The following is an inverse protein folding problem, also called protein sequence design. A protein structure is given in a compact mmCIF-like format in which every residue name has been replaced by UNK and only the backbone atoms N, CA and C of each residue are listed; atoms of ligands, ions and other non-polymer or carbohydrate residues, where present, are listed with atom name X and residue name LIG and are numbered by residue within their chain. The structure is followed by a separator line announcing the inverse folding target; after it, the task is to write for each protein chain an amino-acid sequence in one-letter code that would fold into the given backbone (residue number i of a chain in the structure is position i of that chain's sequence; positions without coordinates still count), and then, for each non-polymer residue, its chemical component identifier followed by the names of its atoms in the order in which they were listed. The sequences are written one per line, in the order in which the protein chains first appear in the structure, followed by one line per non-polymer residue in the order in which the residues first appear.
data_IF_145478813680
#
_entry.id   IF_145478813680
#
_cell.length_a   1.000
_cell.length_b   1.000
_cell.length_c   1.000
_cell.angle_alpha   90.00
_cell.angle_beta   90.00
_cell.angle_gamma   90.00
#
_symmetry.space_group_name_H-M   'P 1'
#
loop_
_entity.id
_entity.type
_entity.pdbx_description
1 polymer ?
#
# COMPACT_ATOMS: atom_id res chain seq x y z
N UNK A 1 -46.19 97.57 -47.00
CA UNK A 1 -46.78 97.04 -46.14
C UNK A 1 -45.72 95.37 -46.04
N UNK A 2 -45.23 95.19 -44.92
CA UNK A 2 -45.52 95.05 -43.66
C UNK A 2 -45.21 93.76 -43.42
N UNK A 3 -44.14 93.70 -42.32
CA UNK A 3 -43.96 92.58 -41.22
C UNK A 3 -44.12 90.93 -41.77
N UNK A 4 -43.69 89.88 -40.66
CA UNK A 4 -43.21 89.95 -39.34
C UNK A 4 -42.43 88.64 -39.29
N UNK A 5 -41.44 88.39 -38.70
CA UNK A 5 -41.16 87.08 -37.74
C UNK A 5 -41.51 85.51 -38.48
N UNK A 6 -39.94 84.86 -38.71
CA UNK A 6 -40.20 83.98 -37.18
C UNK A 6 -38.51 83.26 -37.46
N UNK A 7 -38.31 83.12 -36.24
CA UNK A 7 -36.93 82.50 -35.96
C UNK A 7 -36.83 81.29 -36.71
N UNK A 8 -35.86 81.01 -36.90
CA UNK A 8 -35.12 79.56 -37.38
C UNK A 8 -33.54 79.27 -37.13
N UNK A 9 -33.14 78.10 -36.47
CA UNK A 9 -31.89 78.00 -36.08
C UNK A 9 -30.70 77.66 -37.69
N UNK A 10 -29.48 78.40 -37.10
CA UNK A 10 -28.50 77.68 -38.28
C UNK A 10 -27.52 77.47 -37.24
N UNK A 11 -26.52 76.84 -36.75
CA UNK A 11 -25.50 76.68 -36.03
C UNK A 11 -24.66 77.03 -36.90
N UNK A 12 -23.76 78.37 -36.23
CA UNK A 12 -22.52 79.16 -36.25
C UNK A 12 -21.51 78.07 -35.61
N UNK A 13 -21.22 76.91 -36.55
CA UNK A 13 -20.31 76.48 -35.17
C UNK A 13 -18.84 77.30 -36.47
N UNK A 14 -17.99 77.80 -35.66
CA UNK A 14 -16.78 78.56 -36.00
C UNK A 14 -15.93 77.38 -36.70
N UNK A 15 -15.30 77.40 -37.69
CA UNK A 15 -14.31 76.44 -38.40
C UNK A 15 -13.29 76.90 -38.51
N UNK A 16 -11.87 75.87 -37.87
CA UNK A 16 -10.93 76.45 -37.91
C UNK A 16 -9.85 77.23 -39.12
N UNK A 17 -9.09 78.08 -39.11
CA UNK A 17 -8.62 78.21 -40.27
C UNK A 17 -8.16 77.13 -41.32
N UNK A 18 -8.19 75.71 -40.96
CA UNK A 18 -7.92 74.69 -41.91
C UNK A 18 -8.87 73.78 -42.42
N UNK A 19 -10.29 74.60 -42.08
CA UNK A 19 -11.57 74.20 -42.46
C UNK A 19 -12.03 72.99 -42.07
N UNK A 20 -11.61 72.70 -40.58
CA UNK A 20 -12.01 71.66 -40.28
C UNK A 20 -12.86 71.76 -38.74
N UNK A 21 -14.08 71.07 -39.23
CA UNK A 21 -15.20 71.08 -37.62
C UNK A 21 -14.01 70.79 -36.45
N UNK A 22 -14.44 71.75 -34.82
CA UNK A 22 -14.10 71.35 -33.79
C UNK A 22 -14.55 69.76 -33.31
N UNK A 23 -13.42 68.87 -32.74
CA UNK A 23 -13.80 67.32 -32.52
C UNK A 23 -14.11 67.93 -31.23
N UNK A 24 -15.88 67.65 -31.30
CA UNK A 24 -16.59 67.42 -30.28
C UNK A 24 -16.67 66.07 -29.14
N UNK A 25 -15.88 66.28 -28.19
CA UNK A 25 -16.01 65.10 -26.87
C UNK A 25 -17.43 64.97 -26.59
N UNK A 26 -17.70 63.45 -26.72
CA UNK A 26 -19.02 63.18 -26.27
C UNK A 26 -18.55 61.78 -25.40
N UNK A 27 -18.39 61.90 -24.20
CA UNK A 27 -18.14 61.32 -23.00
C UNK A 27 -19.63 59.70 -23.06
N UNK A 28 -19.31 58.83 -23.43
CA UNK A 28 -20.23 57.60 -22.81
C UNK A 28 -19.47 57.01 -22.03
N UNK A 29 -19.72 56.82 -20.67
CA UNK A 29 -19.49 56.27 -20.26
C UNK A 29 -19.79 54.29 -20.04
N UNK A 30 -19.11 53.66 -19.99
CA UNK A 30 -19.10 51.95 -19.62
C UNK A 30 -18.69 51.92 -18.42
N UNK A 31 -19.31 51.94 -17.30
CA UNK A 31 -18.65 51.53 -15.69
C UNK A 31 -18.45 50.48 -16.22
N UNK A 32 -17.26 50.02 -16.16
CA UNK A 32 -17.13 48.53 -15.60
C UNK A 32 -16.36 48.69 -14.16
N UNK A 33 -17.15 48.21 -13.43
CA UNK A 33 -16.80 48.09 -11.93
C UNK A 33 -15.49 46.91 -12.03
N UNK A 34 -14.56 47.45 -12.19
CA UNK A 34 -13.44 46.18 -11.84
C UNK A 34 -13.11 46.55 -10.24
N UNK A 35 -13.65 45.32 -9.80
CA UNK A 35 -13.06 45.51 -8.66
C UNK A 35 -11.53 45.18 -8.61
N UNK A 36 -10.61 46.03 -7.64
CA UNK A 36 -9.43 45.50 -7.27
C UNK A 36 -9.47 44.20 -6.72
N UNK A 37 -9.15 43.48 -7.64
CA UNK A 37 -8.15 42.46 -7.56
C UNK A 37 -7.25 42.49 -6.80
N UNK A 38 -7.30 42.16 -5.42
CA UNK A 38 -5.57 42.13 -4.44
C UNK A 38 -4.79 41.72 -5.16
N UNK A 39 -3.99 42.13 -5.97
CA UNK A 39 -2.70 41.70 -6.55
C UNK A 39 -1.99 41.33 -5.28
N UNK A 40 -1.98 40.12 -4.74
CA UNK A 40 -1.03 40.29 -3.90
C UNK A 40 0.64 40.36 -4.25
N UNK A 41 0.83 41.80 -4.15
CA UNK A 41 1.85 42.00 -4.70
C UNK A 41 2.95 41.42 -3.53
N UNK A 42 3.50 39.96 -3.87
CA UNK A 42 4.93 40.25 -4.01
C UNK A 42 5.74 41.49 -3.89
N UNK A 43 6.43 41.61 -3.43
CA UNK A 43 7.50 43.63 -3.03
C UNK A 43 8.50 42.02 -3.59
N UNK A 44 8.97 42.55 -4.49
CA UNK A 44 10.54 42.02 -4.34
C UNK A 44 11.15 43.33 -3.80
N UNK A 45 11.34 42.46 -2.76
CA UNK A 45 12.29 43.45 -1.73
C UNK A 45 13.61 43.08 -2.74
N UNK A 46 14.81 43.57 -3.01
CA UNK A 46 15.98 42.92 -3.91
C UNK A 46 16.51 42.66 -2.27
N UNK A 47 16.38 41.94 -1.60
CA UNK A 47 17.04 41.90 -0.54
C UNK A 47 18.37 40.13 -0.80
N UNK A 48 19.18 40.97 -0.84
CA UNK A 48 20.21 39.28 -1.21
C UNK A 48 20.18 38.92 0.28
N UNK A 49 20.39 37.02 0.15
CA UNK A 49 20.54 36.29 0.84
C UNK A 49 21.20 36.98 2.07
N UNK A 50 21.31 36.88 3.45
CA UNK A 50 21.53 36.97 4.73
C UNK A 50 22.47 36.10 4.91
N UNK A 51 23.51 36.15 5.56
CA UNK A 51 24.61 34.72 6.18
C UNK A 51 23.77 34.30 6.87
N UNK A 52 22.71 34.22 8.06
CA UNK A 52 22.48 33.97 8.62
C UNK A 52 21.49 33.26 8.19
N UNK A 53 20.61 33.48 7.26
CA UNK A 53 19.21 32.73 6.86
C UNK A 53 19.53 31.41 6.22
N UNK A 54 20.91 31.20 5.51
CA UNK A 54 21.65 30.38 4.77
C UNK A 54 22.33 29.67 5.79
N UNK A 55 22.31 29.90 6.77
CA UNK A 55 22.85 29.29 7.89
C UNK A 55 22.16 28.41 8.83
N UNK A 56 20.65 28.76 8.73
CA UNK A 56 19.79 28.63 9.37
C UNK A 56 18.72 27.16 8.61
N UNK A 57 18.98 27.68 7.12
CA UNK A 57 17.89 26.78 6.08
C UNK A 57 19.12 25.64 5.62
N UNK A 58 20.43 25.44 6.03
CA UNK A 58 21.76 24.45 6.12
C UNK A 58 21.01 24.06 7.30
N UNK A 59 21.09 23.99 8.65
CA UNK A 59 20.91 23.95 9.70
C UNK A 59 19.36 22.85 9.62
N UNK A 60 18.08 23.53 9.05
CA UNK A 60 17.30 22.52 9.04
C UNK A 60 16.99 22.00 8.22
N UNK A 61 17.67 21.70 6.81
CA UNK A 61 17.66 20.97 5.97
C UNK A 61 18.51 19.54 6.23
N UNK A 62 19.62 19.61 7.21
CA UNK A 62 20.33 18.87 7.86
C UNK A 62 19.47 17.88 8.60
N UNK A 63 18.84 18.71 9.36
CA UNK A 63 17.51 17.89 10.38
C UNK A 63 16.53 17.19 9.72
N UNK A 64 16.03 17.62 8.63
CA UNK A 64 14.99 17.64 8.19
C UNK A 64 15.90 16.15 6.79
N UNK A 65 17.16 16.59 6.74
CA UNK A 65 17.69 14.86 6.09
C UNK A 65 17.64 14.24 6.76
N UNK A 66 18.43 13.91 7.88
CA UNK A 66 18.73 12.49 8.77
C UNK A 66 17.46 12.30 9.12
N UNK A 67 16.14 13.31 9.40
CA UNK A 67 14.70 12.65 9.59
C UNK A 67 14.63 11.93 8.33
N UNK A 68 14.72 12.03 6.85
CA UNK A 68 14.58 11.33 5.73
C UNK A 68 15.54 9.91 5.11
N UNK A 69 16.89 10.41 6.06
CA UNK A 69 17.52 9.09 6.03
C UNK A 69 16.87 8.01 7.06
N UNK A 70 17.04 8.30 8.04
CA UNK A 70 16.20 7.55 9.00
C UNK A 70 14.54 6.63 8.20
N UNK A 71 14.07 7.38 7.97
CA UNK A 71 12.64 6.43 7.33
C UNK A 71 12.91 5.73 6.12
N UNK A 72 13.85 6.48 4.97
CA UNK A 72 14.34 5.84 4.11
C UNK A 72 14.78 4.16 4.01
N UNK A 73 15.61 4.54 5.05
CA UNK A 73 16.47 2.87 6.21
C UNK A 73 15.64 2.15 5.84
N UNK A 74 14.18 2.14 6.42
CA UNK A 74 13.25 1.05 7.32
C UNK A 74 12.23 0.84 6.22
N UNK A 75 11.79 1.72 5.38
CA UNK A 75 11.38 1.43 3.73
C UNK A 75 12.33 0.00 2.70
N UNK A 76 13.14 1.00 2.67
CA UNK A 76 13.92 0.41 1.44
C UNK A 76 14.23 -0.88 1.88
N UNK A 77 15.21 -1.55 2.70
CA UNK A 77 15.65 -2.64 3.61
C UNK A 77 15.17 -3.84 3.58
N UNK A 78 13.54 -3.35 3.70
CA UNK A 78 12.66 -4.42 4.44
C UNK A 78 11.54 -4.61 3.11
N UNK A 79 11.91 -4.52 1.59
CA UNK A 79 11.06 -4.96 0.73
C UNK A 79 11.38 -6.06 0.10
N UNK A 80 12.56 -7.02 0.15
CA UNK A 80 12.49 -8.01 -0.29
C UNK A 80 11.95 -9.17 0.75
N UNK A 81 11.83 -8.94 1.74
CA UNK A 81 11.49 -10.21 2.87
C UNK A 81 10.31 -10.76 2.90
N UNK A 82 9.08 -9.94 2.67
CA UNK A 82 8.10 -10.31 2.52
C UNK A 82 7.80 -10.97 1.44
N UNK A 83 8.66 -10.84 0.10
CA UNK A 83 8.55 -11.53 -1.46
C UNK A 83 9.12 -13.10 -0.82
N UNK A 84 10.16 -13.35 -0.51
CA UNK A 84 10.89 -14.27 0.11
C UNK A 84 10.14 -15.17 0.64
N UNK A 85 9.46 -14.71 2.10
CA UNK A 85 8.87 -14.99 3.28
C UNK A 85 7.02 -15.91 2.05
N UNK A 86 6.45 -14.89 1.45
CA UNK A 86 5.49 -15.45 0.22
C UNK A 86 5.87 -17.08 -0.28
N UNK A 87 7.40 -16.42 -1.06
CA UNK A 87 7.93 -17.45 -1.60
C UNK A 87 8.06 -18.82 -0.53
N UNK A 88 8.19 -18.81 0.01
CA UNK A 88 8.51 -20.08 1.39
C UNK A 88 7.38 -20.63 1.92
N UNK A 89 6.53 -19.54 1.75
CA UNK A 89 4.73 -20.25 2.42
C UNK A 89 4.05 -20.98 1.15
N UNK A 90 4.43 -20.63 0.21
CA UNK A 90 4.17 -21.25 -1.24
C UNK A 90 4.72 -22.61 -1.61
N UNK A 91 6.03 -22.46 -1.49
CA UNK A 91 6.44 -23.87 -1.53
C UNK A 91 6.26 -24.55 -0.17
N UNK A 92 6.13 -24.89 0.44
CA UNK A 92 5.69 -25.17 1.75
C UNK A 92 4.12 -25.91 1.48
N UNK A 93 3.09 -24.63 0.90
CA UNK A 93 1.80 -25.16 0.60
C UNK A 93 1.73 -26.15 -0.49
N UNK A 94 2.49 -25.97 -2.10
CA UNK A 94 3.06 -26.85 -2.54
C UNK A 94 3.36 -28.63 -2.03
N UNK A 95 3.64 -28.46 -1.26
CA UNK A 95 4.28 -29.78 -0.54
C UNK A 95 3.38 -30.47 0.58
N UNK A 96 2.42 -29.40 1.04
CA UNK A 96 1.28 -29.69 1.93
C UNK A 96 0.07 -30.24 0.27
N UNK A 97 -0.11 -29.60 -0.27
CA UNK A 97 -1.18 -30.28 -1.20
C UNK A 97 -0.84 -31.54 -2.23
N UNK A 98 0.24 -31.64 -2.26
CA UNK A 98 1.25 -33.01 -2.93
C UNK A 98 0.65 -34.26 -1.53
N UNK A 99 0.75 -33.68 -0.18
CA UNK A 99 0.61 -35.15 0.44
C UNK A 99 -1.03 -34.87 0.53
N UNK A 100 -1.37 -33.85 0.06
CA UNK A 100 -3.32 -33.90 0.89
C UNK A 100 -4.24 -35.07 -0.09
N UNK A 101 -3.03 -34.42 -1.75
CA UNK A 101 -3.75 -35.11 -2.80
C UNK A 101 -3.54 -36.83 -2.67
N UNK A 102 -1.88 -36.68 -2.24
CA UNK A 102 -2.21 -38.30 -2.06
C UNK A 102 -3.08 -39.02 -0.42
N UNK A 103 -3.12 -38.76 0.30
CA UNK A 103 -3.63 -38.64 1.14
C UNK A 103 -5.29 -38.97 0.65
N UNK A 104 -5.89 -38.29 -0.04
CA UNK A 104 -7.18 -38.45 -1.18
C UNK A 104 -7.36 -39.86 -1.85
N UNK A 105 -5.98 -39.75 -2.50
CA UNK A 105 -6.42 -41.08 -3.28
C UNK A 105 -5.88 -42.66 -2.48
N UNK A 106 -5.20 -42.42 -1.32
CA UNK A 106 -5.20 -42.91 -0.48
C UNK A 106 -6.41 -43.55 0.19
N UNK A 107 -7.21 -42.58 0.70
CA UNK A 107 -8.52 -42.82 1.40
C UNK A 107 -9.52 -44.13 0.89
N UNK A 108 -9.05 -44.42 -0.36
CA UNK A 108 -10.15 -46.11 0.20
C UNK A 108 -9.37 -47.22 0.19
N UNK A 109 -7.83 -47.52 0.91
CA UNK A 109 -6.90 -48.08 1.04
C UNK A 109 -6.80 -48.17 3.00
N UNK A 110 -6.42 -49.46 2.74
CA UNK A 110 -6.41 -49.96 4.35
C UNK A 110 -5.04 -49.23 5.05
N UNK A 111 -5.17 -48.51 6.22
CA UNK A 111 -3.65 -47.75 6.34
C UNK A 111 -3.25 -46.64 6.16
N UNK A 112 -3.97 -46.03 5.54
CA UNK A 112 -3.83 -44.61 4.91
C UNK A 112 -2.93 -43.58 5.36
N UNK A 113 -3.10 -44.09 6.69
CA UNK A 113 -2.59 -42.65 7.75
C UNK A 113 -1.03 -43.22 8.14
N UNK A 114 -0.92 -44.55 8.06
CA UNK A 114 0.38 -45.28 8.25
C UNK A 114 1.29 -45.23 6.94
N UNK A 115 0.84 -45.09 5.86
CA UNK A 115 1.40 -44.66 4.64
C UNK A 115 2.01 -43.69 4.11
N UNK A 116 1.08 -42.94 4.33
CA UNK A 116 1.48 -41.32 4.34
C UNK A 116 2.62 -40.61 5.51
N UNK A 117 2.18 -40.95 6.92
CA UNK A 117 3.47 -40.80 7.52
C UNK A 117 4.53 -41.65 7.77
N UNK A 118 4.73 -42.40 6.41
CA UNK A 118 5.82 -42.98 6.37
C UNK A 118 6.81 -42.61 5.47
N UNK A 119 6.22 -41.68 4.27
CA UNK A 119 6.32 -41.57 2.91
C UNK A 119 6.54 -39.90 3.48
N UNK A 120 6.13 -38.74 4.35
CA UNK A 120 6.71 -37.51 4.93
C UNK A 120 7.95 -37.85 5.59
N UNK A 121 8.43 -39.07 6.20
CA UNK A 121 9.72 -39.30 7.26
C UNK A 121 9.51 -38.51 8.53
N UNK A 122 10.30 -39.31 8.97
CA UNK A 122 10.48 -39.08 10.26
C UNK A 122 10.66 -37.44 10.85
N UNK A 123 9.97 -37.39 12.09
CA UNK A 123 10.32 -35.61 13.07
C UNK A 123 11.47 -35.53 13.24
N UNK A 124 12.10 -34.33 12.85
CA UNK A 124 13.23 -33.62 13.16
C UNK A 124 14.54 -33.93 11.88
N UNK A 125 13.87 -34.36 11.03
CA UNK A 125 14.60 -34.76 9.42
C UNK A 125 14.23 -33.56 8.78
N UNK A 126 15.56 -33.35 7.58
CA UNK A 126 15.49 -32.40 6.91
C UNK A 126 15.36 -33.39 5.68
N UNK A 127 14.12 -33.32 4.84
CA UNK A 127 13.72 -33.95 3.77
C UNK A 127 14.20 -33.28 1.96
N UNK A 128 15.40 -33.42 1.23
CA UNK A 128 15.56 -32.99 0.18
C UNK A 128 15.14 -33.34 -0.89
N UNK A 129 15.00 -34.58 -1.34
CA UNK A 129 15.12 -35.09 -2.54
C UNK A 129 13.42 -36.31 -1.87
N UNK A 130 12.77 -35.78 -1.20
CA UNK A 130 11.14 -36.55 -0.64
C UNK A 130 10.39 -36.70 -1.90
N UNK A 131 9.53 -37.52 -2.03
CA UNK A 131 8.14 -37.77 -2.71
C UNK A 131 7.34 -36.44 -2.99
N UNK A 132 7.44 -35.42 -1.39
CA UNK A 132 6.43 -34.77 -1.58
C UNK A 132 7.49 -33.31 -1.95
N UNK A 133 8.71 -33.04 -2.14
CA UNK A 133 9.44 -32.02 -2.26
C UNK A 133 10.46 -32.00 -1.20
N UNK A 134 10.62 -30.64 -1.07
CA UNK A 134 12.02 -30.67 -0.11
C UNK A 134 11.28 -29.87 1.08
N UNK A 135 11.28 -30.29 2.45
CA UNK A 135 10.57 -29.46 3.68
C UNK A 135 11.73 -30.17 4.87
N UNK A 136 11.25 -29.51 5.78
CA UNK A 136 11.82 -30.32 7.38
C UNK A 136 10.31 -30.73 7.96
N UNK A 137 10.70 -31.98 8.98
CA UNK A 137 9.26 -32.15 9.36
C UNK A 137 9.71 -32.29 10.68
N UNK A 138 9.07 -31.28 11.54
CA UNK A 138 8.98 -30.64 12.80
C UNK A 138 7.89 -31.63 13.71
N UNK A 139 6.92 -32.19 12.88
CA UNK A 139 5.87 -32.61 13.50
C UNK A 139 5.30 -34.01 13.05
N UNK A 140 5.50 -34.85 13.19
CA UNK A 140 4.19 -36.18 12.29
C UNK A 140 3.92 -37.42 13.18
N UNK A 141 2.85 -37.05 13.66
CA UNK A 141 3.02 -38.06 14.85
C UNK A 141 1.32 -37.94 15.21
N UNK A 142 0.84 -39.33 15.13
CA UNK A 142 -0.86 -39.62 15.72
C UNK A 142 -0.57 -38.98 17.04
N UNK A 143 -2.22 -38.29 17.38
CA UNK A 143 -2.43 -37.50 18.28
C UNK A 143 -3.40 -37.62 19.20
N UNK A 144 -3.86 -37.71 20.03
CA UNK A 144 -5.24 -37.96 20.75
C UNK A 144 -5.43 -37.04 21.89
N UNK A 145 -6.42 -36.84 22.31
CA UNK A 145 -7.14 -35.83 23.57
C UNK A 145 -7.72 -36.27 24.75
N UNK A 146 -6.39 -36.57 25.72
CA UNK A 146 -6.83 -37.14 26.95
C UNK A 146 -7.47 -36.25 27.58
N UNK A 147 -8.37 -36.69 29.00
CA UNK A 147 -8.98 -36.02 29.88
C UNK A 147 -10.86 -36.41 30.10
N UNK A 148 -10.89 -35.53 31.24
CA UNK A 148 -10.71 -34.53 31.64
C UNK A 148 -9.19 -34.78 32.83
N UNK A 149 -8.44 -34.15 33.08
CA UNK A 149 -7.83 -34.06 34.25
C UNK A 149 -8.14 -34.03 35.33
N UNK A 150 -7.41 -33.73 36.43
CA UNK A 150 -7.86 -33.49 37.94
C UNK A 150 -8.51 -31.56 38.05
N UNK A 151 -7.90 -30.74 37.12
CA UNK A 151 -8.28 -29.61 36.92
C UNK A 151 -9.18 -29.44 36.19
N UNK A 152 -9.83 -30.38 35.50
CA UNK A 152 -11.09 -30.59 34.25
C UNK A 152 -10.48 -30.10 32.80
N UNK A 153 -9.06 -30.09 32.60
CA UNK A 153 -8.73 -29.86 31.15
C UNK A 153 -8.26 -30.76 30.09
N UNK A 154 -8.70 -31.01 29.05
CA UNK A 154 -8.07 -31.85 27.77
C UNK A 154 -6.66 -31.26 27.59
N UNK A 155 -5.98 -32.62 27.58
CA UNK A 155 -4.29 -32.54 26.58
C UNK A 155 -3.98 -33.20 25.48
N UNK A 156 -4.05 -32.60 24.64
CA UNK A 156 -2.98 -33.33 23.19
C UNK A 156 -1.74 -34.18 23.94
N UNK A 157 -1.64 -35.44 23.43
CA UNK A 157 -0.83 -36.44 23.82
C UNK A 157 -0.41 -37.25 22.68
N UNK A 158 0.77 -37.75 22.45
CA UNK A 158 1.32 -38.77 21.53
C UNK A 158 0.02 -40.08 21.35
N UNK A 159 -0.52 -40.25 20.44
CA UNK A 159 -0.86 -41.64 20.26
C UNK A 159 0.14 -43.14 20.07
N UNK A 160 0.15 -43.52 21.09
CA UNK A 160 1.01 -44.57 20.98
C UNK A 160 0.37 -46.28 21.16
N UNK A 161 -0.95 -45.92 21.00
CA UNK A 161 -1.87 -47.42 20.97
C UNK A 161 -1.69 -48.07 19.81
N UNK A 162 -2.08 -49.06 19.91
CA UNK A 162 -2.24 -50.47 18.74
C UNK A 162 -3.43 -50.72 17.53
N UNK A 163 -4.67 -49.59 18.14
CA UNK A 163 -6.04 -49.60 17.85
C UNK A 163 -6.79 -48.50 17.34
N UNK A 164 -6.96 -48.05 15.86
CA UNK A 164 -7.90 -46.99 16.26
C UNK A 164 -7.16 -45.34 16.22
N UNK A 165 -6.03 -45.35 15.22
CA UNK A 165 -5.63 -44.27 15.28
C UNK A 165 -6.00 -43.07 14.01
N UNK A 166 -6.87 -42.29 14.73
CA UNK A 166 -7.85 -41.32 13.63
C UNK A 166 -7.29 -40.08 13.48
N UNK A 167 -6.29 -39.50 13.85
CA UNK A 167 -5.45 -38.10 14.09
C UNK A 167 -4.23 -38.09 13.14
N UNK A 168 -3.94 -38.37 12.45
CA UNK A 168 -2.26 -38.03 11.80
C UNK A 168 -1.77 -36.06 11.93
N UNK A 169 -1.14 -35.80 12.74
CA UNK A 169 -1.34 -34.48 13.05
C UNK A 169 0.48 -34.06 12.21
N UNK A 170 0.70 -33.66 11.22
CA UNK A 170 1.61 -33.25 10.59
C UNK A 170 2.11 -31.91 10.34
N UNK A 171 3.12 -31.14 11.16
CA UNK A 171 3.66 -29.99 11.43
C UNK A 171 5.30 -29.78 9.97
N UNK A 172 5.03 -29.52 8.99
CA UNK A 172 5.78 -28.91 8.09
C UNK A 172 7.13 -27.65 8.35
N UNK A 173 7.91 -27.61 7.76
CA UNK A 173 8.88 -25.95 7.92
C UNK A 173 9.78 -26.23 6.64
N UNK A 174 9.55 -24.74 6.09
CA UNK A 174 10.43 -24.64 4.96
C UNK A 174 11.06 -22.87 5.16
N UNK A 175 12.03 -22.43 5.43
CA UNK A 175 12.71 -21.74 6.20
C UNK A 175 12.19 -21.38 7.43
N UNK A 176 11.93 -20.24 7.91
CA UNK A 176 11.50 -19.85 8.75
C UNK A 176 9.78 -19.91 9.07
N UNK A 177 9.02 -20.63 7.89
CA UNK A 177 7.81 -20.87 7.93
C UNK A 177 7.57 -22.23 8.14
N UNK A 178 5.96 -22.19 8.55
CA UNK A 178 5.28 -23.61 9.13
C UNK A 178 4.04 -23.49 8.92
N UNK A 179 3.79 -25.14 8.67
CA UNK A 179 2.46 -25.24 8.36
C UNK A 179 2.28 -26.94 9.04
N UNK A 180 0.67 -26.63 9.12
CA UNK A 180 0.08 -27.91 10.26
C UNK A 180 -0.89 -28.20 9.71
N UNK A 181 -1.15 -29.33 9.46
CA UNK A 181 -2.29 -30.21 8.71
C UNK A 181 -2.56 -31.43 9.84
N UNK A 182 -3.80 -31.59 9.66
CA UNK A 182 -4.44 -32.79 10.96
C UNK A 182 -4.53 -34.02 9.38
N UNK A 183 -4.97 -35.20 9.49
CA UNK A 183 -5.49 -36.22 8.54
C UNK A 183 -6.15 -37.12 9.28
N UNK A 184 -7.37 -37.51 8.90
CA UNK A 184 -7.45 -38.59 9.96
C UNK A 184 -8.23 -39.95 8.96
N UNK A 185 -9.15 -40.93 9.44
CA UNK A 185 -9.62 -42.15 8.78
C UNK A 185 -10.91 -42.01 9.24
#
# INVERSE_FOLDING_TARGET
MGTSLYRSSAIHGELDDNGNRPYRSNHHRKKYRLHPVKRFMFMNSQEGFTLIEIIVTIIVAAILGAMFLQVMETNVTGSVEPLTRVKDVYALNEVMERITADYKRLLSEENTLETIKATIGTTGTDVTSGVYGTYSVRYNEYIKFSGPDSEGLYREEVDRGSGGKKVLKVTLSFSDQRLTSLFTE
#
